data_IF_773756897486
#
_entry.id   IF_773756897486
#
_cell.length_a   1.000
_cell.length_b   1.000
_cell.length_c   1.000
_cell.angle_alpha   90.00
_cell.angle_beta   90.00
_cell.angle_gamma   90.00
#
_symmetry.space_group_name_H-M   'P 1'
#
loop_
_entity.id
_entity.type
_entity.pdbx_description
1 polymer ?
#
# COMPACT_ATOMS: atom_id res chain seq x y z
N UNK A 1 -15.07 8.60 -3.96
CA UNK A 1 -13.89 7.56 -4.28
C UNK A 1 -13.76 7.53 -5.71
N UNK A 2 -12.61 8.21 -6.57
CA UNK A 2 -11.97 8.30 -7.96
C UNK A 2 -12.13 6.86 -8.36
N UNK A 3 -12.82 6.80 -9.38
CA UNK A 3 -12.73 5.48 -10.20
C UNK A 3 -11.75 4.45 -9.90
N UNK A 4 -10.92 5.36 -10.69
CA UNK A 4 -9.66 4.67 -10.59
C UNK A 4 -9.01 4.21 -9.50
N UNK A 5 -9.02 4.80 -8.09
CA UNK A 5 -8.79 4.33 -6.90
C UNK A 5 -9.73 2.82 -6.46
N UNK A 6 -10.77 2.84 -6.59
CA UNK A 6 -11.52 1.52 -6.62
C UNK A 6 -10.88 0.55 -7.81
N UNK A 7 -10.81 0.73 -8.78
CA UNK A 7 -9.66 -0.01 -9.61
C UNK A 7 -8.49 -0.33 -9.17
N UNK A 8 -7.97 0.35 -8.38
CA UNK A 8 -6.12 0.16 -7.75
C UNK A 8 -6.60 -1.13 -6.28
N UNK A 9 -7.61 -0.83 -5.62
CA UNK A 9 -8.39 -1.74 -4.63
C UNK A 9 -8.59 -3.13 -4.80
N UNK A 10 -9.16 -3.28 -6.27
CA UNK A 10 -9.95 -4.24 -6.70
C UNK A 10 -8.71 -5.07 -7.58
N UNK A 11 -7.68 -4.65 -8.19
CA UNK A 11 -6.39 -5.10 -8.82
C UNK A 11 -5.75 -5.58 -7.69
N UNK A 12 -5.33 -5.09 -6.71
CA UNK A 12 -4.27 -5.29 -5.78
C UNK A 12 -5.11 -6.51 -4.79
N UNK A 13 -6.41 -6.54 -4.45
CA UNK A 13 -7.00 -7.69 -4.07
C UNK A 13 -6.89 -9.20 -5.16
N UNK A 14 -7.06 -8.81 -6.13
CA UNK A 14 -6.73 -9.73 -6.84
C UNK A 14 -5.67 -10.45 -7.14
N UNK A 15 -4.42 -9.69 -6.95
CA UNK A 15 -3.10 -10.02 -7.12
C UNK A 15 -2.30 -10.23 -5.57
N UNK A 16 -2.53 -9.62 -4.73
CA UNK A 16 -2.18 -10.09 -3.30
C UNK A 16 -2.70 -11.29 -2.85
N UNK A 17 -4.13 -11.63 -3.12
CA UNK A 17 -4.42 -12.69 -2.18
C UNK A 17 -4.17 -14.16 -3.00
N UNK A 18 -3.85 -14.13 -4.36
CA UNK A 18 -3.12 -15.53 -5.22
C UNK A 18 -1.82 -15.33 -4.78
N UNK A 19 -0.94 -13.95 -4.45
CA UNK A 19 0.58 -14.18 -4.50
C UNK A 19 0.94 -14.84 -2.50
N UNK A 20 0.00 -14.41 -2.22
CA UNK A 20 -0.11 -14.74 -0.54
C UNK A 20 -0.14 -16.25 -0.80
N UNK A 21 -1.14 -17.32 -1.11
CA UNK A 21 -1.83 -18.15 -1.41
C UNK A 21 -0.24 -18.96 -2.24
N UNK A 22 0.15 -18.81 -3.26
CA UNK A 22 1.26 -18.90 -3.63
C UNK A 22 2.34 -19.28 -2.66
N UNK A 23 2.56 -17.97 -2.27
CA UNK A 23 3.63 -18.05 -0.86
C UNK A 23 3.17 -18.91 0.34
N UNK A 24 2.21 -18.97 0.45
CA UNK A 24 2.19 -20.20 1.53
C UNK A 24 2.27 -21.76 0.75
N UNK A 25 1.77 -22.37 -0.27
CA UNK A 25 2.15 -23.18 -0.82
C UNK A 25 3.40 -23.37 -1.46
N UNK A 26 4.66 -22.35 -1.92
CA UNK A 26 5.40 -22.41 -2.46
C UNK A 26 6.72 -22.90 -0.85
N UNK A 27 6.89 -21.78 0.24
CA UNK A 27 7.71 -21.70 1.36
C UNK A 27 6.86 -22.34 2.80
N UNK A 28 6.26 -23.06 2.85
CA UNK A 28 5.59 -23.65 3.82
C UNK A 28 6.91 -24.16 5.22
N UNK A 29 7.88 -24.32 5.35
CA UNK A 29 8.52 -25.07 6.26
C UNK A 29 9.66 -23.96 7.11
N UNK A 30 9.66 -22.74 5.80
CA UNK A 30 10.76 -22.10 6.55
C UNK A 30 10.63 -20.39 6.60
N UNK A 31 9.59 -20.06 5.93
CA UNK A 31 8.73 -19.01 5.70
C UNK A 31 7.43 -18.94 5.70
N UNK A 32 6.85 -19.50 6.79
CA UNK A 32 5.70 -19.13 8.00
C UNK A 32 5.16 -17.80 7.46
N UNK A 33 5.21 -17.13 8.18
CA UNK A 33 5.38 -15.23 8.37
C UNK A 33 5.17 -14.81 6.76
N UNK A 34 5.90 -15.10 5.92
CA UNK A 34 5.58 -14.71 4.53
C UNK A 34 4.49 -14.18 3.83
N UNK A 35 3.84 -15.31 4.06
CA UNK A 35 2.17 -14.89 3.46
C UNK A 35 1.44 -14.06 4.15
N UNK A 36 1.68 -13.81 5.47
CA UNK A 36 0.76 -13.08 6.27
C UNK A 36 1.68 -11.67 6.21
N UNK A 37 2.91 -11.60 5.59
CA UNK A 37 3.91 -10.36 5.67
C UNK A 37 3.43 -9.57 4.69
N UNK A 38 3.31 -10.49 3.06
CA UNK A 38 2.82 -9.79 2.15
C UNK A 38 1.73 -9.23 2.19
N UNK A 39 0.51 -10.11 2.66
CA UNK A 39 -0.79 -9.16 2.94
C UNK A 39 -1.07 -8.66 3.60
N UNK A 40 0.39 -8.27 5.14
CA UNK A 40 0.29 -6.48 6.01
C UNK A 40 0.54 -5.72 5.03
N UNK A 41 1.77 -5.95 4.26
CA UNK A 41 2.68 -4.92 3.04
C UNK A 41 1.44 -4.53 2.49
N UNK A 42 0.66 -5.48 1.81
CA UNK A 42 -0.08 -4.31 0.72
C UNK A 42 -1.60 -3.89 1.37
N UNK A 43 -1.89 -4.66 2.39
CA UNK A 43 -2.86 -3.69 3.35
C UNK A 43 -2.48 -2.29 3.99
N UNK A 44 -1.18 -2.35 4.42
CA UNK A 44 -0.65 -0.81 4.60
C UNK A 44 -0.32 -0.09 3.44
N UNK A 45 0.24 -0.37 2.19
CA UNK A 45 -0.15 0.22 1.02
C UNK A 45 -1.61 0.97 0.54
N UNK A 46 -2.02 0.13 0.49
CA UNK A 46 -3.54 -0.03 0.49
C UNK A 46 -4.43 1.36 1.50
N UNK A 47 -4.22 1.37 2.64
CA UNK A 47 -4.20 2.47 3.70
C UNK A 47 -3.84 3.81 3.20
N UNK A 48 -2.37 3.48 2.68
CA UNK A 48 -1.44 5.08 2.26
C UNK A 48 -2.28 5.15 1.56
N UNK A 49 -2.64 4.93 0.10
CA UNK A 49 -3.31 4.70 -0.47
C UNK A 49 -4.65 5.99 -0.45
N UNK A 50 -5.55 5.13 0.73
CA UNK A 50 -6.77 5.97 0.72
C UNK A 50 -6.16 6.95 1.61
N UNK A 51 -5.33 6.79 2.52
CA UNK A 51 -5.04 8.32 3.09
C UNK A 51 -4.26 9.45 2.24
N UNK A 52 -3.54 8.98 0.92
CA UNK A 52 -2.88 9.75 -0.24
C UNK A 52 -4.71 10.24 -1.01
N UNK A 53 -5.34 9.28 -1.28
CA UNK A 53 -6.44 10.23 -2.34
C UNK A 53 -7.60 10.89 -1.27
N UNK A 54 -7.22 11.04 0.28
CA UNK A 54 -8.10 11.83 1.08
C UNK A 54 -7.78 12.95 1.26
N UNK A 55 -6.44 12.99 1.17
CA UNK A 55 -5.34 14.13 1.49
C UNK A 55 -5.52 15.40 0.41
N UNK A 56 -5.17 14.61 -1.22
CA UNK A 56 -5.09 15.36 -2.02
C UNK A 56 -6.68 15.46 -2.20
N UNK A 57 -7.92 14.97 -2.22
CA UNK A 57 -9.75 15.27 -2.29
C UNK A 57 -9.71 16.49 -1.36
N UNK A 58 -9.54 16.54 -0.47
CA UNK A 58 -9.59 17.25 0.89
C UNK A 58 -8.77 18.91 0.62
N UNK A 59 -7.83 18.88 -0.44
CA UNK A 59 -7.36 19.88 -0.61
C UNK A 59 -7.35 20.13 -2.22
N UNK A 60 -7.46 19.87 -3.12
CA UNK A 60 -8.29 20.31 -4.65
C UNK A 60 -9.22 21.33 -4.47
N UNK A 61 -8.76 22.43 -4.78
CA UNK A 61 -9.42 23.78 -4.63
C UNK A 61 -9.10 24.73 -3.59
N UNK A 62 -8.41 24.31 -2.90
CA UNK A 62 -7.42 24.98 -1.82
C UNK A 62 -6.43 25.96 -2.15
N UNK A 63 -6.21 27.05 -2.49
CA UNK A 63 -5.00 27.48 -3.26
C UNK A 63 -3.85 27.52 -2.46
N UNK A 64 -2.39 27.84 -3.13
CA UNK A 64 -1.03 27.77 -2.71
C UNK A 64 -0.61 26.79 -1.33
N UNK A 65 -1.53 27.76 -0.29
CA UNK A 65 -1.53 26.76 1.22
C UNK A 65 -1.78 25.65 1.33
N UNK A 66 -1.82 24.56 0.31
CA UNK A 66 -2.03 23.45 -0.06
C UNK A 66 -1.03 22.51 0.21
N UNK A 67 -0.03 23.23 -0.09
CA UNK A 67 1.53 22.15 -0.64
C UNK A 67 1.95 21.63 0.78
N UNK A 68 2.28 22.55 1.54
CA UNK A 68 2.54 22.54 3.03
C UNK A 68 2.03 21.42 4.04
N UNK A 69 0.29 21.69 3.72
CA UNK A 69 -0.23 20.63 4.82
C UNK A 69 -0.34 19.42 4.26
N UNK A 70 -0.28 19.36 2.71
CA UNK A 70 -0.39 18.08 1.98
C UNK A 70 1.02 17.47 2.73
N UNK A 71 2.52 17.96 2.42
CA UNK A 71 3.53 17.64 3.02
C UNK A 71 3.82 17.21 4.65
N UNK A 72 3.33 17.58 5.42
CA UNK A 72 2.87 17.31 6.47
C UNK A 72 1.83 16.44 6.73
N UNK A 73 0.86 16.14 6.30
CA UNK A 73 0.10 15.10 6.64
C UNK A 73 0.96 13.42 5.90
N UNK A 74 1.62 13.62 4.67
CA UNK A 74 1.79 12.51 4.44
C UNK A 74 2.98 12.02 4.80
N UNK A 75 3.57 13.33 5.71
CA UNK A 75 5.05 12.64 6.72
C UNK A 75 4.25 11.90 8.00
N UNK A 76 3.37 12.67 8.38
CA UNK A 76 2.82 11.78 9.56
C UNK A 76 1.99 10.72 9.21
N UNK A 77 1.30 10.35 8.23
CA UNK A 77 1.30 9.07 7.77
C UNK A 77 2.60 8.17 7.37
N UNK A 78 3.58 8.56 7.08
CA UNK A 78 4.80 7.92 6.67
C UNK A 78 5.94 7.55 7.94
N UNK A 79 5.56 8.12 8.95
CA UNK A 79 5.92 7.90 10.58
C UNK A 79 5.34 6.93 10.98
N UNK A 80 3.72 6.74 10.83
CA UNK A 80 2.47 6.08 11.60
C UNK A 80 3.17 4.46 10.62
N UNK A 81 3.01 4.35 9.10
CA UNK A 81 3.58 3.41 8.69
C UNK A 81 5.09 2.98 9.04
N UNK A 82 5.98 3.72 9.58
CA UNK A 82 7.44 3.30 10.14
C UNK A 82 6.64 2.83 11.34
N UNK A 83 6.21 3.49 12.07
CA UNK A 83 6.10 2.97 13.51
C UNK A 83 5.39 1.63 13.57
N UNK A 84 4.40 1.27 12.61
CA UNK A 84 3.53 0.26 13.01
C UNK A 84 4.27 -1.09 12.51
N UNK A 85 5.36 -0.39 11.17
CA UNK A 85 6.11 -1.68 10.87
C UNK A 85 7.39 -1.53 11.56
N UNK A 86 7.89 -0.97 12.62
CA UNK A 86 9.06 -1.10 13.71
C UNK A 86 8.47 -1.96 14.85
N UNK A 87 6.80 -1.82 15.38
CA UNK A 87 6.42 -2.48 15.83
C UNK A 87 5.88 -4.04 15.56
N UNK A 88 6.16 -4.46 14.42
CA UNK A 88 5.40 -5.77 13.99
C UNK A 88 6.67 -6.44 13.74
N UNK A 89 8.22 -5.98 13.89
CA UNK A 89 8.96 -6.82 13.22
C UNK A 89 9.95 -6.61 14.68
N UNK A 90 9.57 -6.09 15.87
CA UNK A 90 10.09 -5.61 17.04
C UNK A 90 9.24 -7.17 17.52
N UNK A 91 7.94 -7.35 17.68
CA UNK A 91 7.06 -8.31 17.92
C UNK A 91 7.55 -9.43 17.18
N UNK A 92 8.49 -9.73 16.20
CA UNK A 92 9.04 -11.00 15.34
C UNK A 92 7.71 -11.38 14.42
N UNK A 93 6.71 -10.92 14.20
CA UNK A 93 5.32 -11.61 13.68
C UNK A 93 5.24 -11.47 12.29
N UNK A 94 6.19 -11.03 11.86
CA UNK A 94 6.25 -10.99 10.76
C UNK A 94 7.58 -10.62 9.60
N UNK A 95 7.81 -10.88 8.05
CA UNK A 95 8.77 -11.13 7.80
C UNK A 95 9.13 -9.72 7.41
N UNK A 96 10.16 -8.59 7.01
CA UNK A 96 10.62 -7.48 6.32
C UNK A 96 10.21 -7.86 4.97
N UNK A 97 10.88 -9.26 4.40
CA UNK A 97 11.03 -9.06 2.88
C UNK A 97 9.66 -10.22 2.32
N UNK A 98 8.46 -10.22 2.83
CA UNK A 98 7.31 -10.69 2.72
C UNK A 98 6.58 -9.24 2.86
N UNK A 99 6.54 -8.17 3.55
CA UNK A 99 5.92 -6.78 3.57
C UNK A 99 6.24 -6.06 2.27
N UNK A 100 7.95 -6.31 1.98
CA UNK A 100 8.31 -5.35 0.70
C UNK A 100 7.89 -6.09 -0.43
N UNK A 101 7.39 -7.50 -0.45
CA UNK A 101 6.62 -7.86 -1.50
C UNK A 101 5.42 -7.74 -1.71
N UNK A 102 4.53 -7.39 -0.39
CA UNK A 102 3.08 -6.87 -0.67
C UNK A 102 3.35 -5.19 -0.98
N UNK A 103 3.57 -4.42 -0.47
CA UNK A 103 4.29 -3.23 -0.48
C UNK A 103 4.83 -2.79 -2.10
N UNK A 104 5.37 -3.59 -2.67
CA UNK A 104 5.79 -3.91 -4.21
C UNK A 104 4.40 -3.97 -4.87
N UNK A 105 3.89 -4.88 -5.00
CA UNK A 105 2.89 -5.34 -5.74
C UNK A 105 1.92 -4.44 -5.83
N UNK A 106 1.42 -3.56 -4.60
CA UNK A 106 0.57 -2.58 -4.78
C UNK A 106 1.12 -1.59 -5.46
N UNK A 107 1.85 -1.37 -5.29
CA UNK A 107 2.60 -0.50 -6.01
C UNK A 107 3.15 -0.38 -7.53
N UNK A 108 3.23 -1.65 -8.11
CA UNK A 108 2.96 -1.75 -9.31
C UNK A 108 1.44 -1.55 -10.02
N UNK A 109 0.66 -2.10 -9.49
CA UNK A 109 -0.85 -2.11 -10.01
C UNK A 109 -0.91 -0.60 -9.78
N UNK A 110 -0.54 0.42 -8.92
CA UNK A 110 -0.64 1.57 -8.71
C UNK A 110 -0.03 2.73 -9.99
N UNK A 111 0.87 2.14 -10.49
CA UNK A 111 1.49 2.64 -11.46
C UNK A 111 1.15 2.01 -12.76
N UNK A 112 0.81 1.18 -13.37
CA UNK A 112 -0.29 0.02 -14.14
C UNK A 112 -1.37 0.80 -14.59
N UNK A 113 -2.27 0.83 -13.46
CA UNK A 113 -3.45 1.44 -13.52
C UNK A 113 -3.40 3.73 -13.57
N UNK A 114 -2.51 4.18 -12.33
CA UNK A 114 -2.41 5.44 -13.03
C UNK A 114 -1.68 5.77 -14.20
N UNK A 115 -0.82 5.24 -14.89
CA UNK A 115 -0.46 5.43 -16.55
C UNK A 115 -1.24 5.53 -17.36
N UNK A 116 -2.16 3.79 -17.30
CA UNK A 116 -3.20 3.56 -18.04
C UNK A 116 -3.97 4.74 -17.82
N UNK A 117 -4.72 5.06 -16.89
CA UNK A 117 -5.63 6.38 -16.79
C UNK A 117 -4.59 7.83 -17.33
N UNK A 118 -3.84 8.24 -17.22
CA UNK A 118 -2.59 9.14 -17.61
C UNK A 118 -2.85 9.40 -19.17
N UNK A 119 -3.03 8.12 -19.96
CA UNK A 119 -2.90 7.76 -20.82
C UNK A 119 -4.43 8.21 -21.64
N UNK A 120 -5.33 7.97 -20.93
CA UNK A 120 -6.54 7.56 -21.41
C UNK A 120 -7.29 8.97 -21.74
N UNK A 121 -6.57 10.29 -20.73
CA UNK A 121 -6.88 11.38 -19.93
C UNK A 121 -6.44 12.26 -21.40
#
# INVERSE_FOLDING_TARGET
MTEIIKKIYKQSAFTLVPLAIISAVIFPLEWKRLPLSILIGGILALANLKGLAWGIGGLVGTGEQVSGKLVFFSLIRLFILFAILIILLWLKVINIAGIFVGITTVLIVLLKVGFKAAKEA
#
